data_IF_252131638090
#
_entry.id   IF_252131638090
#
_cell.length_a   1.000
_cell.length_b   1.000
_cell.length_c   1.000
_cell.angle_alpha   90.00
_cell.angle_beta   90.00
_cell.angle_gamma   90.00
#
_symmetry.space_group_name_H-M   'P 1'
#
loop_
_entity.id
_entity.type
_entity.pdbx_description
1 polymer ?
#
# COMPACT_ATOMS: atom_id res chain seq x y z
N UNK A 1 15.98 -29.32 -84.91
CA UNK A 1 14.71 -28.85 -85.29
C UNK A 1 13.52 -28.73 -84.71
N UNK A 2 13.45 -27.75 -84.20
CA UNK A 2 11.81 -27.54 -83.92
C UNK A 2 11.54 -28.15 -82.65
N UNK A 3 10.19 -27.58 -81.63
CA UNK A 3 9.84 -26.26 -81.01
C UNK A 3 8.77 -26.65 -80.56
N UNK A 4 8.59 -25.42 -78.75
CA UNK A 4 7.60 -25.75 -78.51
C UNK A 4 6.46 -26.61 -77.63
N UNK A 5 6.76 -26.30 -76.74
CA UNK A 5 5.43 -26.17 -75.39
C UNK A 5 4.45 -26.95 -74.92
N UNK A 6 4.06 -26.43 -73.84
CA UNK A 6 2.65 -26.96 -72.81
C UNK A 6 1.76 -27.54 -72.29
N UNK A 7 2.77 -27.84 -71.06
CA UNK A 7 1.58 -27.60 -69.76
C UNK A 7 0.92 -28.68 -69.39
N UNK A 8 1.22 -29.04 -67.92
CA UNK A 8 0.04 -29.42 -66.51
C UNK A 8 0.03 -30.92 -66.46
N UNK A 9 0.13 -31.44 -65.73
CA UNK A 9 0.02 -30.99 -64.04
C UNK A 9 -0.19 -32.07 -62.91
N UNK A 10 0.42 -31.55 -61.96
CA UNK A 10 0.88 -32.91 -60.94
C UNK A 10 -0.26 -33.09 -59.64
N UNK A 11 -0.40 -34.69 -59.87
CA UNK A 11 -1.61 -34.98 -59.14
C UNK A 11 -1.22 -35.62 -57.80
N UNK A 12 -1.11 -35.30 -56.76
CA UNK A 12 -1.57 -36.08 -55.20
C UNK A 12 -0.16 -36.78 -54.66
N UNK A 13 0.31 -36.35 -53.52
CA UNK A 13 0.72 -37.05 -52.48
C UNK A 13 0.26 -36.12 -51.37
N UNK A 14 -0.89 -36.57 -50.58
CA UNK A 14 -1.55 -35.97 -49.11
C UNK A 14 -1.64 -37.45 -48.74
N UNK A 15 -0.99 -37.51 -47.45
CA UNK A 15 -1.03 -38.18 -46.55
C UNK A 15 -0.12 -38.43 -45.31
N UNK A 16 -0.49 -38.39 -44.02
CA UNK A 16 0.73 -38.39 -42.56
C UNK A 16 1.24 -36.97 -42.33
N UNK A 17 0.84 -35.62 -41.66
CA UNK A 17 1.28 -35.25 -40.90
C UNK A 17 -0.29 -34.02 -40.52
N UNK A 18 -1.37 -34.81 -39.33
CA UNK A 18 -1.79 -34.22 -38.76
C UNK A 18 -2.24 -35.15 -37.25
N UNK A 19 -1.63 -34.88 -36.27
CA UNK A 19 -2.05 -35.40 -35.12
C UNK A 19 -1.45 -34.95 -33.66
N UNK A 20 -1.37 -33.64 -33.99
CA UNK A 20 -0.78 -32.87 -32.52
C UNK A 20 -2.00 -31.43 -32.55
N UNK A 21 -2.90 -31.78 -31.61
CA UNK A 21 -4.59 -31.10 -31.81
C UNK A 21 -3.82 -30.53 -30.55
N UNK A 22 -4.30 -29.19 -30.06
CA UNK A 22 -4.38 -27.94 -29.62
C UNK A 22 -4.75 -27.88 -28.04
N UNK A 23 -4.28 -27.60 -27.52
CA UNK A 23 -4.52 -27.11 -25.97
C UNK A 23 -4.13 -25.97 -25.77
N UNK A 24 -3.60 -24.81 -26.23
CA UNK A 24 -3.24 -24.11 -26.63
C UNK A 24 -4.65 -22.64 -27.43
N UNK A 25 -5.51 -23.36 -27.48
CA UNK A 25 -6.30 -21.93 -28.09
C UNK A 25 -7.58 -21.95 -26.88
N UNK A 26 -8.07 -22.93 -25.91
CA UNK A 26 -8.75 -23.04 -24.99
C UNK A 26 -8.77 -22.01 -23.96
N UNK A 27 -7.39 -22.12 -23.69
CA UNK A 27 -6.60 -20.98 -22.43
C UNK A 27 -6.43 -19.46 -22.94
N UNK A 28 -6.00 -19.24 -24.43
CA UNK A 28 -6.50 -18.13 -25.04
C UNK A 28 -7.35 -17.02 -24.60
N UNK A 29 -8.38 -17.71 -25.34
CA UNK A 29 -10.17 -17.49 -25.45
C UNK A 29 -10.23 -17.18 -23.87
N UNK A 30 -10.23 -17.84 -22.23
CA UNK A 30 -10.27 -17.28 -21.64
C UNK A 30 -9.57 -16.45 -20.86
N UNK A 31 -8.55 -15.73 -20.97
CA UNK A 31 -7.54 -15.18 -20.62
C UNK A 31 -8.10 -14.06 -21.28
N UNK A 32 -8.55 -14.03 -22.80
CA UNK A 32 -9.10 -12.86 -23.57
C UNK A 32 -10.59 -12.50 -22.92
N UNK A 33 -11.28 -13.25 -22.37
CA UNK A 33 -13.09 -13.19 -21.81
C UNK A 33 -12.44 -12.21 -20.26
N UNK A 34 -11.38 -12.92 -19.70
CA UNK A 34 -11.30 -12.47 -18.24
C UNK A 34 -10.53 -10.70 -18.41
N UNK A 35 -9.84 -10.49 -19.64
CA UNK A 35 -9.64 -9.17 -19.99
C UNK A 35 -10.15 -8.14 -21.07
N UNK A 36 -11.46 -8.89 -21.33
CA UNK A 36 -12.29 -7.61 -21.82
C UNK A 36 -12.76 -6.67 -21.37
N UNK A 37 -13.08 -5.51 -22.12
CA UNK A 37 -14.32 -4.74 -21.63
C UNK A 37 -15.48 -5.18 -21.33
N UNK A 38 -16.33 -4.40 -20.84
CA UNK A 38 -17.70 -4.37 -20.83
C UNK A 38 -18.42 -4.92 -21.83
N UNK A 39 -18.86 -4.56 -23.42
CA UNK A 39 -19.41 -5.19 -24.28
C UNK A 39 -18.83 -6.09 -25.21
N UNK A 40 -17.30 -6.53 -24.68
CA UNK A 40 -16.84 -7.29 -25.55
C UNK A 40 -17.15 -8.92 -24.61
N UNK A 41 -16.67 -8.45 -23.27
CA UNK A 41 -16.65 -9.59 -22.04
C UNK A 41 -18.31 -10.58 -22.87
N UNK A 42 -19.26 -9.90 -22.76
CA UNK A 42 -20.54 -10.28 -22.88
C UNK A 42 -21.08 -11.41 -24.04
N UNK A 43 -19.90 -10.98 -25.25
CA UNK A 43 -19.98 -11.70 -26.32
C UNK A 43 -18.58 -12.97 -26.36
N UNK A 44 -17.48 -12.46 -25.66
CA UNK A 44 -16.31 -13.32 -25.56
C UNK A 44 -16.83 -14.56 -24.39
N UNK A 45 -17.07 -14.04 -23.47
CA UNK A 45 -17.00 -15.07 -22.24
C UNK A 45 -18.57 -15.99 -22.85
N UNK A 46 -19.48 -15.22 -23.20
CA UNK A 46 -20.85 -16.32 -23.44
C UNK A 46 -20.52 -17.09 -24.57
N UNK A 47 -19.54 -17.43 -25.47
CA UNK A 47 -19.30 -17.37 -26.67
C UNK A 47 -18.11 -18.78 -26.29
N UNK A 48 -17.42 -18.63 -25.13
CA UNK A 48 -17.05 -19.41 -24.54
C UNK A 48 -17.64 -20.43 -23.73
N UNK A 49 -18.28 -20.42 -22.86
CA UNK A 49 -19.89 -21.27 -22.40
C UNK A 49 -20.44 -21.73 -23.41
N UNK A 50 -20.80 -21.52 -24.52
CA UNK A 50 -21.93 -21.91 -25.24
C UNK A 50 -20.83 -22.99 -26.34
N UNK A 51 -19.34 -23.05 -26.40
CA UNK A 51 -18.59 -23.53 -26.38
C UNK A 51 -18.21 -25.28 -25.44
N UNK A 52 -19.14 -24.99 -24.19
CA UNK A 52 -18.83 -26.04 -23.44
C UNK A 52 -18.16 -26.01 -22.35
N UNK A 53 -17.23 -24.90 -22.36
CA UNK A 53 -16.27 -24.90 -20.97
C UNK A 53 -17.20 -24.61 -19.91
N UNK A 54 -16.67 -24.48 -18.82
CA UNK A 54 -17.88 -24.99 -17.78
C UNK A 54 -16.80 -24.37 -16.55
N UNK A 55 -15.37 -23.54 -16.40
CA UNK A 55 -14.65 -22.56 -16.29
C UNK A 55 -15.85 -21.53 -14.89
N UNK A 56 -15.67 -22.04 -13.50
CA UNK A 56 -16.37 -20.88 -13.06
C UNK A 56 -15.96 -19.12 -13.19
N UNK A 57 -14.56 -19.17 -13.46
CA UNK A 57 -14.32 -17.83 -13.51
C UNK A 57 -14.75 -16.78 -14.65
N UNK A 58 -14.81 -17.94 -15.83
CA UNK A 58 -15.60 -16.85 -17.37
C UNK A 58 -17.37 -16.79 -16.78
N UNK A 59 -17.95 -17.93 -16.03
CA UNK A 59 -19.41 -17.30 -15.87
C UNK A 59 -19.42 -16.31 -14.30
N UNK A 60 -18.02 -16.36 -13.97
CA UNK A 60 -18.41 -14.91 -12.57
C UNK A 60 -18.04 -13.68 -13.89
N UNK A 61 -17.34 -13.75 -14.63
CA UNK A 61 -16.65 -12.71 -15.64
C UNK A 61 -18.11 -12.45 -16.05
N UNK A 62 -18.91 -13.05 -16.72
CA UNK A 62 -20.40 -12.89 -17.98
C UNK A 62 -21.10 -12.79 -16.86
N UNK A 63 -21.42 -13.09 -15.77
CA UNK A 63 -22.59 -12.80 -14.94
C UNK A 63 -22.19 -10.71 -14.25
N UNK A 64 -21.37 -10.64 -13.92
CA UNK A 64 -21.16 -9.41 -13.45
C UNK A 64 -21.07 -8.39 -14.72
N UNK A 65 -19.99 -9.00 -15.85
CA UNK A 65 -21.02 -8.33 -16.87
C UNK A 65 -21.98 -7.84 -17.55
N UNK A 66 -22.86 -8.85 -17.21
CA UNK A 66 -24.53 -8.37 -17.62
C UNK A 66 -25.13 -8.20 -16.49
N UNK A 67 -24.75 -7.74 -15.29
CA UNK A 67 -25.28 -7.28 -14.23
C UNK A 67 -25.00 -5.14 -14.82
N UNK A 68 -23.76 -5.33 -15.10
CA UNK A 68 -23.24 -4.12 -15.13
C UNK A 68 -23.73 -3.39 -16.24
N UNK A 69 -24.11 -4.32 -17.25
CA UNK A 69 -25.43 -3.83 -18.89
C UNK A 69 -26.98 -3.76 -18.30
N UNK A 70 -27.03 -3.93 -17.03
CA UNK A 70 -28.65 -4.14 -16.70
C UNK A 70 -29.38 -5.02 -16.64
N UNK A 71 -28.67 -5.95 -17.59
CA UNK A 71 -29.42 -7.41 -17.67
C UNK A 71 -28.89 -8.33 -16.01
N UNK A 72 -29.88 -7.67 -14.94
CA UNK A 72 -30.42 -8.17 -13.65
C UNK A 72 -30.58 -9.78 -13.43
N UNK A 73 -31.72 -9.59 -14.14
CA UNK A 73 -32.27 -11.41 -14.39
C UNK A 73 -31.42 -12.32 -15.37
N UNK A 74 -30.59 -11.68 -16.15
CA UNK A 74 -29.79 -12.89 -16.63
C UNK A 74 -28.64 -12.94 -16.29
N UNK A 75 -28.00 -12.02 -15.39
CA UNK A 75 -27.20 -11.88 -14.39
C UNK A 75 -26.86 -13.25 -13.67
N UNK A 76 -28.43 -13.29 -12.88
CA UNK A 76 -29.24 -13.77 -11.38
C UNK A 76 -29.09 -15.91 -11.95
N UNK A 77 -29.05 -15.69 -13.64
CA UNK A 77 -29.39 -17.16 -14.34
C UNK A 77 -28.37 -17.48 -14.28
N UNK A 78 -27.48 -17.01 -14.82
CA UNK A 78 -26.10 -17.37 -15.09
C UNK A 78 -24.90 -18.05 -14.13
N UNK A 79 -25.25 -17.13 -12.59
CA UNK A 79 -25.10 -17.71 -11.70
C UNK A 79 -25.74 -18.59 -10.71
N UNK A 80 -26.82 -18.73 -11.04
CA UNK A 80 -27.68 -19.89 -10.82
C UNK A 80 -27.04 -21.45 -11.44
N UNK A 81 -27.18 -21.07 -12.76
CA UNK A 81 -26.31 -22.59 -13.46
C UNK A 81 -24.77 -22.59 -13.22
N UNK A 82 -23.85 -21.55 -12.48
CA UNK A 82 -22.62 -21.52 -12.42
C UNK A 82 -22.61 -22.23 -10.72
N UNK A 83 -23.40 -21.66 -9.63
CA UNK A 83 -23.56 -22.80 -8.59
C UNK A 83 -23.59 -23.91 -8.76
N UNK A 84 -25.09 -24.20 -9.71
CA UNK A 84 -25.13 -25.71 -9.60
C UNK A 84 -23.87 -26.52 -10.18
N UNK A 85 -23.20 -25.95 -11.24
CA UNK A 85 -22.16 -27.02 -11.76
C UNK A 85 -20.63 -26.77 -10.50
N UNK A 86 -20.40 -25.64 -9.79
CA UNK A 86 -19.83 -25.62 -8.79
C UNK A 86 -19.68 -25.19 -7.30
N UNK A 87 -20.95 -25.98 -6.73
CA UNK A 87 -21.50 -25.63 -5.22
C UNK A 87 -20.21 -25.59 -4.31
N UNK A 88 -20.31 -24.32 -3.83
CA UNK A 88 -19.27 -24.26 -2.49
C UNK A 88 -18.58 -23.22 -3.19
N UNK A 89 -18.50 -22.21 -4.36
CA UNK A 89 -17.58 -21.59 -4.88
C UNK A 89 -17.95 -20.07 -4.19
N UNK A 90 -16.98 -19.85 -3.40
CA UNK A 90 -17.31 -18.48 -2.60
C UNK A 90 -17.05 -17.73 -3.27
N UNK A 91 -16.51 -16.90 -4.98
CA UNK A 91 -16.67 -15.69 -5.74
C UNK A 91 -17.86 -16.17 -6.42
N UNK A 92 -18.52 -17.19 -6.46
CA UNK A 92 -19.59 -17.32 -7.16
C UNK A 92 -20.93 -16.68 -6.34
N UNK A 93 -21.12 -17.66 -5.21
CA UNK A 93 -21.76 -17.25 -3.80
C UNK A 93 -22.07 -15.69 -3.57
N UNK A 94 -20.99 -14.99 -3.36
CA UNK A 94 -20.75 -13.68 -3.14
C UNK A 94 -21.63 -13.07 -4.07
N UNK A 95 -20.73 -13.55 -5.57
CA UNK A 95 -21.61 -12.41 -6.53
C UNK A 95 -22.97 -12.53 -6.63
N UNK A 96 -23.47 -13.23 -6.42
CA UNK A 96 -25.30 -13.54 -6.43
C UNK A 96 -25.49 -13.20 -5.26
N UNK A 97 -25.13 -13.17 -3.58
CA UNK A 97 -25.24 -12.02 -2.72
C UNK A 97 -25.57 -11.25 -3.05
N UNK A 98 -24.48 -10.54 -4.02
CA UNK A 98 -24.46 -8.70 -4.66
C UNK A 98 -25.43 -8.70 -5.60
N UNK A 99 -25.52 -9.68 -6.38
CA UNK A 99 -26.81 -9.13 -7.30
C UNK A 99 -28.36 -9.80 -6.65
N UNK A 100 -28.32 -10.48 -5.72
CA UNK A 100 -29.78 -10.54 -5.19
C UNK A 100 -30.41 -9.61 -4.56
N UNK A 101 -29.09 -8.85 -3.99
CA UNK A 101 -29.24 -8.02 -2.97
C UNK A 101 -29.86 -6.55 -4.01
N UNK A 102 -31.35 -6.30 -3.36
CA UNK A 102 -31.76 -4.94 -4.77
C UNK A 102 -30.90 -3.50 -3.08
N UNK A 103 -29.65 -4.15 -3.51
CA UNK A 103 -28.35 -2.83 -2.71
C UNK A 103 -28.58 -1.41 -3.67
N UNK A 104 -29.43 -0.79 -2.36
CA UNK A 104 -28.80 0.72 -3.45
C UNK A 104 -27.25 1.14 -3.23
N UNK A 105 -26.98 2.10 -3.42
CA UNK A 105 -25.23 2.28 -4.12
C UNK A 105 -24.49 2.89 -2.64
N UNK A 106 -25.47 3.14 -1.80
CA UNK A 106 -25.00 3.14 -0.01
C UNK A 106 -24.85 1.54 0.34
N UNK A 107 -25.21 0.79 0.02
CA UNK A 107 -25.06 -0.99 0.50
C UNK A 107 -23.64 -1.15 0.10
N UNK A 108 -23.69 -1.17 -1.36
CA UNK A 108 -22.62 -1.64 -1.72
C UNK A 108 -21.14 -0.63 -1.60
N UNK A 109 -21.41 0.63 -1.33
CA UNK A 109 -20.30 1.62 -0.93
C UNK A 109 -20.14 0.72 0.77
N UNK A 110 -20.94 0.56 1.43
CA UNK A 110 -20.86 -0.02 3.04
C UNK A 110 -19.90 -1.22 2.85
N UNK A 111 -20.44 -1.90 2.28
CA UNK A 111 -19.64 -3.78 2.11
C UNK A 111 -18.42 -3.26 1.42
N UNK A 112 -18.09 -2.50 0.31
CA UNK A 112 -16.93 -2.41 -0.51
C UNK A 112 -16.13 -1.64 0.88
N UNK A 113 -16.34 -0.66 1.59
CA UNK A 113 -15.33 -0.22 2.69
C UNK A 113 -15.41 -1.46 4.06
N UNK A 114 -15.98 -2.10 4.44
CA UNK A 114 -15.70 -3.18 4.95
C UNK A 114 -15.38 -4.56 4.41
N UNK A 115 -15.08 -4.51 3.23
CA UNK A 115 -13.98 -5.35 2.52
C UNK A 115 -12.38 -4.88 2.72
N UNK A 116 -12.41 -3.37 2.35
CA UNK A 116 -11.38 -2.91 2.37
C UNK A 116 -10.86 -3.09 3.72
N UNK A 117 -11.64 -2.36 4.74
CA UNK A 117 -11.05 -1.96 6.24
C UNK A 117 -10.76 -4.01 6.37
N UNK A 118 -11.23 -4.69 6.29
CA UNK A 118 -10.48 -6.51 6.66
C UNK A 118 -9.11 -6.41 5.88
N UNK A 119 -9.20 -6.10 4.41
CA UNK A 119 -7.83 -5.94 4.45
C UNK A 119 -6.64 -5.04 5.00
N UNK A 120 -6.90 -4.22 5.30
CA UNK A 120 -6.52 -3.31 5.97
C UNK A 120 -5.69 -3.31 7.59
N UNK A 121 -6.97 -4.49 7.76
CA UNK A 121 -6.79 -5.05 9.43
C UNK A 121 -6.11 -6.23 9.15
N UNK A 122 -6.54 -7.54 8.27
CA UNK A 122 -5.45 -8.05 8.08
C UNK A 122 -3.57 -7.94 7.51
N UNK A 123 -3.93 -6.59 7.07
CA UNK A 123 -2.17 -5.69 6.32
C UNK A 123 -2.11 -5.58 8.00
N UNK A 124 -2.18 -5.26 8.50
CA UNK A 124 -1.96 -4.37 10.09
C UNK A 124 -1.36 -5.40 10.71
N UNK A 125 -2.35 -6.75 10.95
CA UNK A 125 -1.96 -8.02 12.20
C UNK A 125 -0.71 -8.22 11.88
N UNK A 126 -0.68 -8.25 10.08
CA UNK A 126 0.77 -8.94 9.47
C UNK A 126 1.73 -7.99 9.76
N UNK A 127 1.79 -6.83 10.25
CA UNK A 127 2.29 -6.26 10.91
C UNK A 127 3.00 -6.12 11.83
N UNK A 128 1.97 -5.95 12.43
CA UNK A 128 2.40 -6.09 14.17
C UNK A 128 2.71 -7.84 14.78
N UNK A 129 2.21 -8.51 13.90
CA UNK A 129 3.09 -10.20 14.19
C UNK A 129 4.23 -10.17 13.99
N UNK A 130 5.16 -9.28 13.02
CA UNK A 130 6.23 -9.70 12.67
C UNK A 130 6.79 -8.60 12.87
N UNK A 131 6.61 -7.77 13.71
CA UNK A 131 7.49 -6.24 14.50
C UNK A 131 7.40 -6.25 15.93
N UNK A 132 6.20 -6.71 16.75
CA UNK A 132 5.98 -6.76 18.12
C UNK A 132 7.20 -7.41 18.63
N UNK A 133 7.11 -7.76 19.81
CA UNK A 133 7.69 -8.48 20.59
C UNK A 133 6.53 -8.78 21.61
N UNK A 134 6.33 -10.19 22.75
CA UNK A 134 5.77 -10.09 23.80
C UNK A 134 4.21 -10.79 23.27
N UNK A 135 3.33 -10.24 24.34
CA UNK A 135 1.75 -10.46 24.24
C UNK A 135 1.54 -9.70 23.00
N UNK A 136 1.63 -8.72 22.54
CA UNK A 136 1.26 -7.68 21.73
C UNK A 136 1.71 -8.56 20.30
N UNK A 137 2.68 -9.04 20.10
CA UNK A 137 2.84 -10.24 18.80
C UNK A 137 2.13 -11.43 18.76
N UNK A 138 2.18 -11.18 19.78
CA UNK A 138 1.76 -12.87 19.66
C UNK A 138 0.13 -12.79 19.39
N UNK A 139 -0.66 -12.10 19.83
CA UNK A 139 -1.78 -11.79 19.72
C UNK A 139 -2.60 -11.57 18.45
N UNK A 140 -1.41 -10.14 17.76
CA UNK A 140 -1.75 -10.08 16.52
C UNK A 140 -1.41 -11.47 15.24
N UNK A 141 -0.25 -12.35 15.96
CA UNK A 141 -0.28 -13.39 15.17
C UNK A 141 -1.19 -14.53 15.08
N UNK A 142 -1.93 -14.57 16.56
CA UNK A 142 -2.67 -15.60 16.24
C UNK A 142 -4.23 -14.93 15.69
N UNK A 143 -4.75 -13.71 15.69
CA UNK A 143 -5.78 -13.15 15.13
C UNK A 143 -5.47 -12.77 13.42
N UNK A 144 -4.28 -12.62 13.17
CA UNK A 144 -4.17 -13.13 11.55
C UNK A 144 -4.56 -14.17 10.96
N UNK A 145 -3.99 -15.23 11.98
CA UNK A 145 -4.36 -16.81 11.20
C UNK A 145 -5.35 -17.24 11.76
N UNK A 146 -6.26 -16.17 12.13
CA UNK A 146 -8.03 -16.74 12.21
C UNK A 146 -8.92 -15.96 11.08
N UNK A 147 -7.80 -15.31 10.60
CA UNK A 147 -8.58 -14.69 9.40
C UNK A 147 -7.84 -15.05 7.97
N UNK A 148 -7.15 -15.37 8.01
CA UNK A 148 -6.25 -16.02 6.55
C UNK A 148 -5.08 -16.85 6.97
N UNK A 149 -5.05 -17.53 6.03
CA UNK A 149 -3.73 -18.61 5.97
C UNK A 149 -3.06 -18.35 4.67
N UNK A 150 -2.87 -17.43 4.09
CA UNK A 150 -2.15 -16.50 3.08
C UNK A 150 -0.55 -16.77 3.68
N UNK A 151 -0.47 -16.29 4.70
CA UNK A 151 1.37 -16.07 4.69
C UNK A 151 1.39 -17.23 6.20
N UNK A 152 0.12 -18.45 6.11
CA UNK A 152 0.32 -19.41 7.74
C UNK A 152 1.79 -20.05 8.14
N UNK A 153 2.12 -20.54 6.89
CA UNK A 153 3.56 -21.31 7.67
C UNK A 153 4.73 -20.35 8.28
N UNK A 154 4.56 -19.27 7.99
CA UNK A 154 5.29 -18.14 8.15
C UNK A 154 5.28 -17.28 9.67
N UNK A 155 4.02 -16.97 9.41
CA UNK A 155 3.13 -16.51 10.84
C UNK A 155 3.24 -17.32 12.12
N UNK A 156 2.94 -18.61 11.57
CA UNK A 156 3.35 -19.81 12.57
C UNK A 156 4.46 -20.09 13.23
N UNK A 157 5.43 -20.21 12.24
CA UNK A 157 7.25 -20.02 12.90
C UNK A 157 7.12 -18.80 13.60
N UNK A 158 7.02 -17.43 13.43
CA UNK A 158 7.31 -16.42 14.09
C UNK A 158 6.72 -16.23 15.66
N UNK A 159 4.95 -16.70 15.54
CA UNK A 159 4.49 -17.07 16.62
C UNK A 159 5.00 -17.97 17.79
N UNK A 160 5.55 -19.14 17.34
CA UNK A 160 6.96 -19.85 18.46
C UNK A 160 7.88 -19.24 18.61
N UNK A 161 8.15 -18.68 18.26
CA UNK A 161 9.78 -17.70 18.71
C UNK A 161 9.65 -17.00 19.48
N UNK A 162 8.25 -15.96 19.44
CA UNK A 162 7.39 -14.63 19.99
C UNK A 162 6.96 -15.51 21.63
N UNK A 163 6.33 -16.98 21.51
CA UNK A 163 6.04 -17.58 22.70
C UNK A 163 7.32 -18.04 23.44
N UNK A 164 8.42 -18.43 22.91
CA UNK A 164 9.56 -19.16 23.19
C UNK A 164 9.83 -18.02 24.13
N UNK A 165 10.57 -17.13 23.66
CA UNK A 165 11.02 -15.75 24.06
C UNK A 165 10.09 -15.24 25.56
N UNK A 166 8.72 -15.45 25.28
CA UNK A 166 8.10 -15.10 26.69
C UNK A 166 7.98 -15.85 27.18
N UNK A 167 7.84 -17.33 26.84
CA UNK A 167 8.27 -18.28 28.44
C UNK A 167 9.53 -17.96 29.00
N UNK A 168 10.92 -17.75 28.04
CA UNK A 168 11.95 -17.78 28.71
C UNK A 168 12.11 -16.23 29.52
N UNK A 169 11.48 -14.88 29.21
CA UNK A 169 11.41 -14.35 30.16
C UNK A 169 10.78 -14.30 31.64
N UNK A 170 9.51 -15.28 31.52
CA UNK A 170 8.66 -15.51 32.47
C UNK A 170 9.24 -16.31 33.85
N UNK A 171 10.49 -17.41 32.86
CA UNK A 171 10.94 -17.26 33.81
C UNK A 171 12.21 -16.75 34.78
N UNK A 172 12.89 -16.20 33.93
CA UNK A 172 13.72 -15.10 34.22
C UNK A 172 13.28 -13.99 35.56
N UNK A 173 12.29 -14.19 35.63
CA UNK A 173 10.94 -12.98 36.00
C UNK A 173 10.38 -13.72 37.61
N UNK A 174 10.25 -14.73 37.70
CA UNK A 174 9.98 -15.87 38.71
C UNK A 174 10.35 -15.09 39.76
N UNK A 175 9.29 -14.76 40.83
CA UNK A 175 10.16 -14.65 42.46
C UNK A 175 10.29 -15.64 43.00
N UNK A 176 11.85 -15.75 43.85
CA UNK A 176 11.87 -17.08 44.77
C UNK A 176 11.05 -16.99 45.85
N UNK A 177 10.19 -18.03 46.00
CA UNK A 177 9.08 -17.85 47.15
C UNK A 177 10.12 -18.34 48.70
N UNK A 178 9.55 -17.37 49.51
CA UNK A 178 9.26 -17.93 50.74
C UNK A 178 7.73 -18.67 51.14
N UNK A 179 8.39 -19.46 52.27
CA UNK A 179 7.14 -20.66 52.51
C UNK A 179 5.98 -20.06 52.84
N UNK A 180 5.03 -21.55 52.76
CA UNK A 180 3.08 -21.11 53.23
C UNK A 180 3.24 -21.00 54.80
N UNK A 181 1.79 -20.83 54.91
CA UNK A 181 0.91 -21.24 56.36
C UNK A 181 -0.02 -19.88 56.96
N UNK A 182 -1.43 -20.34 57.39
CA UNK A 182 -2.40 -21.06 56.86
C UNK A 182 -3.72 -19.83 56.89
N UNK A 183 -5.07 -20.39 56.42
CA UNK A 183 -6.14 -19.97 56.72
C UNK A 183 -6.68 -19.96 58.18
N UNK A 184 -7.94 -19.57 58.25
CA UNK A 184 -9.10 -19.77 57.90
C UNK A 184 -10.17 -18.88 57.85
N UNK A 185 -11.37 -19.32 56.98
CA UNK A 185 -12.59 -19.47 57.06
C UNK A 185 -13.60 -18.77 57.95
N UNK A 186 -15.34 -19.02 57.67
CA UNK A 186 -16.28 -17.99 56.98
C UNK A 186 -17.39 -18.12 57.41
N UNK A 187 -18.20 -17.35 57.34
CA UNK A 187 -19.85 -16.96 57.67
C UNK A 187 -20.61 -16.93 56.43
N UNK A 188 -22.47 -17.48 56.84
CA UNK A 188 -23.51 -17.59 55.57
C UNK A 188 -24.81 -16.89 55.34
N UNK A 189 -25.52 -16.46 54.64
CA UNK A 189 -26.32 -15.71 54.15
C UNK A 189 -27.51 -15.24 55.03
N UNK A 190 -28.84 -15.31 54.87
CA UNK A 190 -29.42 -14.99 53.42
C UNK A 190 -30.86 -13.76 53.41
N UNK A 191 -31.15 -13.77 51.59
CA UNK A 191 -32.41 -13.10 51.70
C UNK A 191 -33.96 -12.72 52.66
N UNK A 192 -35.09 -11.94 52.05
CA UNK A 192 -35.28 -11.54 51.25
C UNK A 192 -36.57 -10.44 51.41
N UNK A 193 -36.79 -9.62 50.57
CA UNK A 193 -38.90 -8.97 50.87
C UNK A 193 -38.93 -7.66 51.59
N UNK A 194 -40.30 -6.71 51.45
CA UNK A 194 -41.04 -6.80 49.85
C UNK A 194 -41.67 -5.48 49.27
N UNK A 195 -42.46 -5.04 48.71
CA UNK A 195 -42.72 -3.81 47.90
C UNK A 195 -43.66 -2.94 48.10
N UNK A 196 -44.43 -2.09 47.63
CA UNK A 196 -45.41 -2.16 46.81
C UNK A 196 -46.21 -1.47 45.31
N UNK A 197 -46.42 -1.80 44.65
CA UNK A 197 -47.56 -1.22 43.38
C UNK A 197 -48.52 0.73 43.25
N UNK A 198 -47.77 1.02 42.14
CA UNK A 198 -49.83 1.89 41.71
C UNK A 198 -49.21 1.67 39.92
N UNK A 199 -51.15 1.48 39.78
CA UNK A 199 -51.16 1.34 39.11
C UNK A 199 -51.23 2.49 37.66
N UNK A 200 -51.68 2.77 36.68
CA UNK A 200 -52.53 3.66 35.43
C UNK A 200 -52.48 2.69 34.11
N UNK A 201 -53.87 2.76 33.76
CA UNK A 201 -54.97 2.47 32.43
C UNK A 201 -54.37 2.45 30.98
N UNK A 202 -54.47 2.10 30.34
CA UNK A 202 -54.51 2.05 28.98
C UNK A 202 -55.84 3.49 28.59
N UNK A 203 -55.80 3.59 27.12
CA UNK A 203 -57.00 3.21 25.81
C UNK A 203 -56.46 3.50 24.41
N UNK A 204 -57.20 2.55 23.73
CA UNK A 204 -57.51 2.27 23.00
C UNK A 204 -58.75 3.06 21.37
N UNK A 205 -58.12 3.78 20.82
CA UNK A 205 -59.04 3.95 19.36
C UNK A 205 -59.25 5.09 19.00
N UNK A 206 -58.52 5.75 17.70
CA UNK A 206 -59.17 5.88 16.71
C UNK A 206 -59.25 7.57 16.45
N UNK A 207 -58.64 8.28 15.65
CA UNK A 207 -59.44 9.13 14.46
C UNK A 207 -58.27 9.28 13.17
N UNK A 208 -58.94 8.55 12.42
CA UNK A 208 -58.42 9.00 11.03
C UNK A 208 -58.05 10.50 10.76
N UNK A 209 -57.18 11.59 10.41
CA UNK A 209 -57.43 12.86 9.97
C UNK A 209 -56.39 13.66 9.80
N UNK A 210 -55.16 13.02 9.35
CA UNK A 210 -53.89 13.89 9.32
C UNK A 210 -52.56 13.87 8.93
N UNK A 211 -53.31 13.53 7.01
CA UNK A 211 -52.26 13.27 6.26
C UNK A 211 -52.03 14.40 5.50
N UNK A 212 -51.40 15.23 5.07
CA UNK A 212 -50.36 15.77 4.36
C UNK A 212 -49.39 16.92 4.53
N UNK A 213 -49.38 16.92 6.15
CA UNK A 213 -48.04 18.44 6.61
C UNK A 213 -46.82 17.59 7.35
N UNK A 214 -47.11 16.44 7.31
CA UNK A 214 -45.70 15.36 7.73
C UNK A 214 -44.71 15.05 6.60
N UNK A 215 -45.57 15.24 5.53
CA UNK A 215 -44.32 15.29 4.04
C UNK A 215 -43.32 16.15 3.29
N UNK A 216 -43.58 17.26 3.91
CA UNK A 216 -42.67 18.12 4.09
C UNK A 216 -41.28 18.67 4.83
N UNK A 217 -41.43 17.79 6.27
CA UNK A 217 -40.39 18.09 7.10
C UNK A 217 -39.76 16.70 7.56
N UNK A 218 -39.53 15.72 6.69
CA UNK A 218 -38.90 14.71 6.23
C UNK A 218 -38.00 14.75 4.81
N UNK A 219 -38.32 15.59 4.12
CA UNK A 219 -37.93 15.93 2.45
C UNK A 219 -36.51 16.65 2.98
N UNK A 220 -36.07 17.81 4.09
CA UNK A 220 -35.54 18.64 4.10
C UNK A 220 -33.97 17.61 4.56
N UNK A 221 -34.11 16.24 5.17
CA UNK A 221 -33.21 15.46 6.10
C UNK A 221 -31.81 14.81 4.80
N UNK A 222 -32.96 14.18 4.11
CA UNK A 222 -32.70 13.85 2.96
C UNK A 222 -31.99 14.59 1.93
N UNK A 223 -31.76 15.55 1.36
CA UNK A 223 -31.36 16.55 0.55
C UNK A 223 -29.91 17.18 1.31
N UNK A 224 -30.08 17.41 2.81
CA UNK A 224 -28.95 17.44 3.55
C UNK A 224 -28.25 16.78 3.88
N UNK A 225 -28.32 15.57 3.83
CA UNK A 225 -27.63 14.35 3.98
C UNK A 225 -26.75 13.80 2.69
N UNK A 226 -27.32 13.92 1.31
CA UNK A 226 -27.32 13.94 -0.33
C UNK A 226 -26.20 15.18 -0.25
N UNK A 227 -26.49 16.43 0.00
CA UNK A 227 -25.56 17.47 0.15
C UNK A 227 -24.10 17.17 0.87
N UNK A 228 -23.91 16.85 2.07
CA UNK A 228 -23.16 16.31 2.72
C UNK A 228 -22.08 15.25 2.40
N UNK A 229 -23.13 14.22 1.76
CA UNK A 229 -22.24 12.86 1.28
C UNK A 229 -21.56 13.61 -0.14
N UNK A 230 -22.16 14.55 -1.24
CA UNK A 230 -21.70 15.08 -2.21
C UNK A 230 -20.17 15.80 -1.70
N UNK A 231 -20.93 16.87 -0.84
CA UNK A 231 -19.03 17.83 -0.64
C UNK A 231 -18.01 16.79 -0.20
N UNK A 232 -18.11 15.51 0.48
CA UNK A 232 -17.03 14.89 1.29
C UNK A 232 -16.61 13.80 -0.21
N UNK A 233 -17.34 13.71 -1.38
CA UNK A 233 -16.68 12.60 -2.29
C UNK A 233 -15.92 14.00 -3.01
N UNK A 234 -16.61 15.07 -3.16
CA UNK A 234 -15.96 16.44 -4.05
C UNK A 234 -14.69 16.98 -3.17
N UNK A 235 -14.42 16.79 -1.83
CA UNK A 235 -13.50 16.89 -1.21
C UNK A 235 -12.04 15.87 -1.47
N UNK A 236 -12.49 14.88 -1.54
CA UNK A 236 -11.40 13.92 -1.76
C UNK A 236 -11.20 13.85 -2.90
N UNK A 237 -11.93 14.35 -4.51
CA UNK A 237 -11.99 14.45 -5.61
C UNK A 237 -10.67 15.94 -5.75
N UNK A 238 -10.73 16.25 -5.31
CA UNK A 238 -9.95 17.82 -4.94
C UNK A 238 -8.46 17.25 -4.47
N UNK A 239 -8.78 16.70 -3.32
CA UNK A 239 -7.46 16.54 -1.99
C UNK A 239 -6.64 15.12 -3.46
N UNK A 240 -7.22 14.28 -3.84
CA UNK A 240 -6.38 13.61 -4.44
C UNK A 240 -5.65 14.35 -6.46
N UNK A 241 -6.46 15.43 -6.40
CA UNK A 241 -6.33 15.69 -7.72
C UNK A 241 -5.01 16.84 -7.35
N UNK A 242 -4.65 17.30 -5.90
CA UNK A 242 -3.59 18.40 -5.27
C UNK A 242 -2.56 16.96 -5.43
N UNK A 243 -2.98 16.00 -4.68
CA UNK A 243 -1.89 14.64 -4.55
C UNK A 243 -0.68 14.91 -5.82
N UNK A 244 -2.14 14.35 -7.07
CA UNK A 244 -1.16 14.10 -7.96
C UNK A 244 -0.83 15.48 -9.14
N UNK A 245 -0.95 16.46 -8.20
CA UNK A 245 -0.37 17.95 -8.62
C UNK A 245 0.88 18.21 -8.39
N UNK A 246 1.01 17.70 -7.09
CA UNK A 246 2.39 17.82 -6.22
C UNK A 246 3.67 16.57 -6.83
N UNK A 247 2.98 15.60 -7.16
CA UNK A 247 3.87 14.48 -8.06
C UNK A 247 4.24 15.04 -8.73
N UNK A 248 3.65 15.35 -9.82
CA UNK A 248 3.69 16.13 -11.51
C UNK A 248 4.89 16.51 -11.31
N UNK A 249 4.87 17.72 -10.61
CA UNK A 249 5.39 18.85 -9.80
C UNK A 249 7.03 18.55 -9.24
N UNK A 250 7.17 17.40 -9.09
CA UNK A 250 8.03 16.73 -8.03
C UNK A 250 9.00 16.28 -9.04
N UNK A 251 8.32 15.17 -9.85
CA UNK A 251 9.27 14.37 -10.52
C UNK A 251 9.80 15.74 -11.91
N UNK A 252 8.74 16.53 -12.21
CA UNK A 252 9.13 17.53 -13.04
C UNK A 252 10.67 18.43 -12.59
N UNK A 253 10.82 18.77 -11.34
CA UNK A 253 11.54 19.49 -10.62
C UNK A 253 12.97 18.37 -10.83
N UNK A 254 12.63 17.21 -10.74
CA UNK A 254 13.98 16.26 -10.41
C UNK A 254 14.48 15.86 -11.84
N UNK A 255 13.50 16.45 -13.32
CA UNK A 255 14.04 16.17 -14.24
C UNK A 255 13.24 14.83 -14.91
N UNK A 256 12.04 14.38 -14.32
CA UNK A 256 11.51 13.56 -15.22
C UNK A 256 10.47 14.33 -15.73
N UNK A 257 10.06 13.43 -16.93
CA UNK A 257 8.74 14.51 -17.41
C UNK A 257 7.24 13.65 -17.49
N UNK A 258 6.79 14.39 -16.33
CA UNK A 258 5.32 13.93 -16.18
C UNK A 258 4.34 15.12 -16.82
N UNK A 259 4.70 15.74 -17.97
CA UNK A 259 3.83 16.69 -18.51
C UNK A 259 3.45 17.65 -17.73
N UNK A 260 2.07 18.80 -18.00
CA UNK A 260 1.86 19.82 -17.34
C UNK A 260 0.97 18.81 -15.73
N UNK A 261 1.47 19.92 -14.49
CA UNK A 261 1.01 19.50 -13.34
C UNK A 261 -0.97 19.45 -13.67
N UNK A 262 -1.57 19.26 -13.85
CA UNK A 262 -2.61 19.23 -14.34
C UNK A 262 -3.51 18.64 -13.21
N UNK A 263 -3.02 17.61 -12.28
CA UNK A 263 -3.80 16.55 -11.34
C UNK A 263 -4.52 15.56 -11.69
N UNK A 264 -3.86 15.38 -13.42
CA UNK A 264 -4.43 13.94 -13.89
C UNK A 264 -3.76 13.05 -14.43
N UNK A 265 -3.07 11.83 -13.71
CA UNK A 265 -2.51 10.61 -13.94
C UNK A 265 -2.28 10.29 -15.33
N UNK A 266 -1.86 10.97 -16.62
CA UNK A 266 -1.69 10.62 -17.72
C UNK A 266 -0.83 9.40 -17.87
N UNK A 267 -0.57 9.08 -19.36
CA UNK A 267 0.64 8.51 -19.58
C UNK A 267 1.89 8.63 -19.07
N UNK A 268 2.33 10.00 -19.63
CA UNK A 268 3.31 10.93 -19.04
C UNK A 268 4.10 10.55 -17.55
N UNK A 269 2.71 10.62 -16.83
CA UNK A 269 2.78 10.76 -15.47
C UNK A 269 3.13 9.36 -15.12
N UNK A 270 2.45 8.48 -15.61
CA UNK A 270 2.82 6.70 -15.32
C UNK A 270 4.66 6.39 -15.66
N UNK A 271 4.43 7.15 -16.73
CA UNK A 271 6.52 6.74 -17.35
C UNK A 271 7.27 7.44 -16.82
N UNK A 272 7.28 8.65 -16.07
CA UNK A 272 7.98 9.15 -15.52
C UNK A 272 8.26 8.71 -13.96
N UNK A 273 6.99 8.35 -13.24
CA UNK A 273 7.34 7.17 -12.15
C UNK A 273 8.05 6.44 -12.42
N UNK A 274 7.74 5.29 -13.41
CA UNK A 274 8.58 4.14 -14.05
C UNK A 274 9.72 4.59 -13.74
N UNK A 275 10.18 5.57 -14.66
CA UNK A 275 11.43 6.15 -14.65
C UNK A 275 12.44 6.36 -13.91
N UNK A 276 11.23 6.97 -12.65
CA UNK A 276 12.47 7.48 -11.76
C UNK A 276 12.57 6.39 -10.31
N UNK A 277 11.79 5.63 -10.27
CA UNK A 277 11.43 4.34 -9.36
C UNK A 277 13.19 3.74 -9.82
N UNK A 278 13.15 3.55 -11.29
CA UNK A 278 14.39 3.14 -11.46
C UNK A 278 15.13 3.45 -11.70
N UNK A 279 15.76 4.66 -11.83
CA UNK A 279 16.99 5.71 -11.78
C UNK A 279 17.17 5.65 -9.84
N UNK A 280 16.27 5.55 -9.04
CA UNK A 280 16.79 5.60 -7.37
C UNK A 280 16.55 3.70 -7.02
N UNK A 281 16.47 2.94 -8.12
CA UNK A 281 16.85 1.65 -7.82
C UNK A 281 15.88 0.70 -6.92
N UNK A 282 14.52 1.14 -6.82
CA UNK A 282 13.12 0.80 -5.70
C UNK A 282 12.34 0.51 -6.56
N UNK A 283 11.68 -0.41 -6.06
CA UNK A 283 10.24 -1.09 -7.17
C UNK A 283 9.38 -0.14 -7.27
N UNK A 284 9.10 -0.63 -8.46
CA UNK A 284 8.47 0.51 -8.99
C UNK A 284 6.86 0.35 -9.00
N UNK A 285 6.24 1.12 -8.45
CA UNK A 285 5.05 1.48 -7.90
C UNK A 285 4.52 2.62 -8.91
N UNK A 286 3.12 1.86 -9.10
CA UNK A 286 1.72 2.55 -10.60
C UNK A 286 1.07 3.38 -9.41
N UNK A 287 0.53 3.11 -8.52
CA UNK A 287 -0.20 3.84 -7.47
C UNK A 287 0.08 5.34 -7.18
N UNK A 288 -0.64 6.23 -7.01
CA UNK A 288 -0.05 7.81 -6.86
C UNK A 288 -1.04 7.53 -5.30
N UNK A 289 -0.82 7.73 -4.36
CA UNK A 289 -0.47 7.92 -2.79
C UNK A 289 0.43 8.62 -1.94
N UNK A 290 -0.10 8.69 -0.87
CA UNK A 290 0.91 10.00 0.02
C UNK A 290 2.49 9.42 -0.10
N UNK A 291 2.87 7.97 0.31
CA UNK A 291 3.90 7.70 -0.17
C UNK A 291 4.51 7.78 -1.12
N UNK A 292 4.05 7.64 -2.00
CA UNK A 292 4.82 8.23 -3.85
C UNK A 292 5.20 9.28 -3.51
N UNK A 293 4.38 10.74 -3.06
CA UNK A 293 4.89 11.61 -2.71
C UNK A 293 6.13 11.63 -1.57
N UNK A 294 5.94 11.00 -0.25
CA UNK A 294 7.40 11.01 0.33
C UNK A 294 8.39 10.45 -0.22
N UNK A 295 8.51 9.28 -1.16
CA UNK A 295 9.44 8.77 -1.88
C UNK A 295 10.21 9.97 -2.21
N UNK A 296 9.61 10.82 -3.17
CA UNK A 296 9.62 11.79 -4.20
C UNK A 296 10.13 13.22 -3.49
N UNK A 297 10.02 13.29 -2.23
CA UNK A 297 10.08 13.91 -1.31
C UNK A 297 11.76 13.57 -0.18
N UNK A 298 12.33 12.85 -0.02
CA UNK A 298 13.26 12.01 0.33
C UNK A 298 14.16 11.94 -0.79
N UNK A 299 13.80 11.88 -1.80
CA UNK A 299 14.81 12.10 -3.02
C UNK A 299 15.12 13.15 -3.10
N UNK A 300 14.69 13.85 -3.28
CA UNK A 300 14.82 15.29 -3.76
C UNK A 300 15.48 16.00 -2.68
N UNK A 301 15.38 15.65 -1.46
CA UNK A 301 15.95 16.04 -0.15
C UNK A 301 17.93 15.91 -0.21
N UNK A 302 17.65 14.59 -0.71
CA UNK A 302 19.25 14.41 -0.97
C UNK A 302 19.91 14.75 -2.51
N UNK A 303 19.10 15.28 -3.58
CA UNK A 303 19.45 15.93 -4.88
C UNK A 303 19.48 17.22 -4.33
N UNK A 304 18.87 17.68 -3.41
CA UNK A 304 19.48 19.42 -3.31
C UNK A 304 20.52 19.61 -2.48
N UNK A 305 20.73 18.21 -1.39
CA UNK A 305 22.34 18.24 -0.63
C UNK A 305 22.91 18.00 -1.59
N UNK A 306 22.54 17.19 -2.17
CA UNK A 306 23.58 17.02 -3.75
C UNK A 306 24.50 18.15 -4.49
N UNK A 307 23.56 18.43 -4.82
CA UNK A 307 23.50 20.08 -5.97
C UNK A 307 24.35 20.87 -4.61
N UNK A 308 24.04 21.18 -3.16
CA UNK A 308 24.78 21.93 -2.83
C UNK A 308 26.41 21.71 -2.61
N UNK A 309 26.42 20.59 -2.27
CA UNK A 309 28.03 20.02 -2.52
C UNK A 309 28.74 19.81 -3.48
N UNK A 310 28.06 19.78 -4.79
CA UNK A 310 28.42 19.96 -5.88
C UNK A 310 28.47 21.68 -6.60
N UNK A 311 28.03 22.53 -5.88
CA UNK A 311 28.11 23.75 -6.04
C UNK A 311 29.09 24.31 -4.88
N UNK A 312 29.83 23.71 -4.01
CA UNK A 312 30.90 23.65 -2.98
C UNK A 312 31.97 23.10 -3.71
N UNK A 313 32.11 22.19 -4.38
CA UNK A 313 32.95 21.46 -5.65
C UNK A 313 33.58 22.90 -6.39
N UNK A 314 32.74 23.38 -7.35
CA UNK A 314 32.98 24.36 -8.16
C UNK A 314 33.61 25.60 -7.79
N UNK A 315 33.45 25.77 -6.92
CA UNK A 315 34.01 27.18 -5.98
C UNK A 315 35.39 26.60 -5.62
N UNK A 316 35.66 25.39 -4.86
CA UNK A 316 36.63 24.76 -3.99
C UNK A 316 37.71 25.00 -5.67
N UNK A 317 37.11 24.42 -6.77
CA UNK A 317 37.97 24.35 -8.02
C UNK A 317 38.44 25.88 -8.52
N UNK A 318 37.56 26.51 -8.08
CA UNK A 318 37.55 28.19 -8.72
C UNK A 318 39.12 28.62 -7.79
N UNK A 319 38.99 28.32 -6.82
CA UNK A 319 39.92 29.16 -5.71
C UNK A 319 41.21 28.48 -6.12
N UNK A 320 41.38 27.05 -6.77
CA UNK A 320 42.63 26.46 -6.92
C UNK A 320 42.97 25.42 -5.65
N UNK A 321 41.61 25.02 -4.85
CA UNK A 321 41.84 23.83 -4.05
C UNK A 321 40.95 22.51 -4.54
N UNK A 322 42.02 21.68 -5.22
CA UNK A 322 41.81 20.85 -6.05
C UNK A 322 40.86 19.68 -5.04
N UNK A 323 41.81 19.19 -4.09
CA UNK A 323 41.88 18.42 -2.88
C UNK A 323 40.10 18.19 -2.42
N UNK A 324 39.60 19.73 -1.69
CA UNK A 324 38.55 19.91 -1.40
C UNK A 324 37.63 19.67 -2.58
N UNK A 325 38.16 20.45 -3.72
CA UNK A 325 37.02 20.00 -4.95
C UNK A 325 36.50 18.79 -5.33
N UNK A 326 37.47 17.80 -5.47
CA UNK A 326 37.65 16.32 -5.34
C UNK A 326 36.69 15.47 -3.92
N UNK A 327 36.81 16.19 -3.12
CA UNK A 327 36.37 15.88 -1.57
C UNK A 327 34.79 15.84 -2.16
N UNK A 328 34.63 17.31 -2.27
CA UNK A 328 33.00 17.72 -2.31
C UNK A 328 32.30 17.04 -3.66
N UNK A 329 32.51 16.77 -4.48
CA UNK A 329 31.88 16.12 -6.28
C UNK A 329 32.33 14.83 -5.69
N UNK A 330 32.59 13.67 -4.62
CA UNK A 330 32.81 12.77 -4.18
C UNK A 330 31.70 12.63 -3.10
N UNK A 331 31.43 13.93 -2.42
CA UNK A 331 30.18 13.54 -1.12
C UNK A 331 29.44 13.85 -2.32
N UNK A 332 29.15 15.07 -3.21
CA UNK A 332 27.97 15.22 -4.05
C UNK A 332 27.56 13.28 -4.85
N UNK A 333 28.03 12.73 -5.58
CA UNK A 333 28.11 11.45 -5.80
C UNK A 333 27.45 10.43 -4.83
N UNK A 334 28.06 10.93 -3.67
CA UNK A 334 27.30 9.81 -2.47
C UNK A 334 26.06 10.07 -2.47
N UNK A 335 25.59 11.17 -1.90
CA UNK A 335 24.15 11.49 -1.66
C UNK A 335 23.14 11.53 -2.65
N UNK A 336 23.17 11.46 -4.31
CA UNK A 336 21.94 11.19 -4.62
C UNK A 336 22.90 10.98 -6.13
N UNK A 337 22.27 9.19 -6.47
CA UNK A 337 22.53 8.95 -7.47
C UNK A 337 21.55 9.76 -8.98
N UNK A 338 20.48 10.55 -8.63
CA UNK A 338 19.74 11.23 -10.04
C UNK A 338 20.95 12.52 -9.78
N UNK A 339 21.86 12.97 -9.26
CA UNK A 339 22.49 13.86 -9.95
C UNK A 339 23.51 13.81 -11.11
N UNK A 340 23.29 14.83 -11.99
CA UNK A 340 24.18 14.97 -13.55
C UNK A 340 25.32 15.65 -12.96
N UNK A 341 26.39 15.10 -12.91
CA UNK A 341 27.82 15.96 -13.31
C UNK A 341 27.91 16.45 -14.51
N UNK A 342 28.16 18.11 -14.58
CA UNK A 342 28.52 18.42 -16.37
C UNK A 342 29.94 18.13 -16.25
N UNK A 343 30.44 17.55 -17.71
CA UNK A 343 31.53 16.86 -18.19
C UNK A 343 32.44 17.80 -18.10
N UNK A 344 32.59 18.94 -18.33
CA UNK A 344 33.61 20.18 -17.89
C UNK A 344 34.57 20.02 -16.53
N UNK A 345 33.58 19.81 -15.34
CA UNK A 345 33.66 19.41 -14.26
C UNK A 345 34.77 18.67 -13.60
N UNK A 346 34.14 17.63 -14.54
CA UNK A 346 34.92 16.50 -14.64
C UNK A 346 36.28 15.86 -15.39
N UNK A 347 36.30 16.74 -16.38
CA UNK A 347 37.45 16.96 -17.09
C UNK A 347 38.46 17.87 -16.30
N UNK A 348 37.92 18.77 -15.51
CA UNK A 348 38.97 20.15 -15.02
C UNK A 348 39.75 19.18 -13.90
N UNK A 349 39.10 18.50 -12.99
CA UNK A 349 38.84 17.57 -11.60
C UNK A 349 39.86 16.60 -12.27
N UNK A 350 39.89 15.56 -13.00
CA UNK A 350 41.30 14.66 -13.86
C UNK A 350 42.03 15.38 -14.42
N UNK A 351 42.19 16.39 -14.71
CA UNK A 351 43.48 17.17 -14.95
C UNK A 351 44.79 16.57 -13.71
N UNK A 352 45.70 16.02 -14.03
CA UNK A 352 47.17 16.43 -13.28
C UNK A 352 47.45 17.44 -13.20
N UNK A 353 47.75 17.91 -11.39
CA UNK A 353 47.90 19.24 -11.08
C UNK A 353 49.09 19.45 -12.63
N UNK A 354 49.47 20.89 -12.83
CA UNK A 354 50.91 20.82 -13.31
C UNK A 354 51.51 21.24 -12.46
N UNK A 355 52.78 20.30 -12.56
CA UNK A 355 53.78 20.10 -11.96
C UNK A 355 54.07 21.41 -11.06
N UNK A 356 53.71 21.86 -9.73
CA UNK A 356 54.98 22.55 -8.58
C UNK A 356 55.82 22.59 -9.40
N UNK A 357 56.67 23.37 -9.50
CA UNK A 357 58.38 23.44 -9.97
C UNK A 357 59.08 23.81 -8.70
N UNK A 358 59.31 22.41 -8.58
CA UNK A 358 59.99 22.13 -6.71
C UNK A 358 61.35 23.40 -7.14
N UNK A 359 61.94 24.51 -6.88
CA UNK A 359 62.84 24.58 -6.23
C UNK A 359 64.23 23.30 -5.56
N UNK A 360 65.28 23.13 -5.70
CA UNK A 360 65.62 21.90 -5.08
C UNK A 360 66.31 22.37 -3.62
N UNK A 361 66.10 21.47 -2.61
CA UNK A 361 66.38 21.42 -1.58
C UNK A 361 67.76 21.97 -1.24
N UNK A 362 67.75 22.82 -0.13
CA UNK A 362 68.91 22.62 0.86
C UNK A 362 69.00 22.22 1.76
N UNK A 363 69.85 21.11 2.37
CA UNK A 363 69.36 20.72 3.92
C UNK A 363 70.44 21.26 4.34
N UNK A 364 70.27 21.84 5.83
CA UNK A 364 71.18 21.73 7.07
C UNK A 364 70.15 21.78 8.10
N UNK A 365 70.42 20.40 9.15
CA UNK A 365 69.16 20.33 10.34
C UNK A 365 70.41 21.21 11.46
N UNK A 366 69.97 21.04 13.11
CA UNK A 366 69.00 21.01 13.67
C UNK A 366 69.67 22.44 14.84
N UNK A 367 68.76 22.40 15.70
CA UNK A 367 68.86 21.71 16.90
C UNK A 367 67.37 21.81 18.04
N UNK A 368 66.60 20.94 18.85
CA UNK A 368 65.72 20.18 20.08
C UNK A 368 65.65 21.51 20.84
N UNK A 369 65.00 21.48 22.20
CA UNK A 369 64.24 20.73 22.98
C UNK A 369 63.28 20.21 23.50
N UNK A 370 62.68 19.01 23.82
CA UNK A 370 61.76 18.98 24.84
C UNK A 370 60.02 18.70 25.28
N UNK A 371 59.55 17.76 25.27
CA UNK A 371 58.36 17.60 26.39
C UNK A 371 57.13 18.03 26.10
N UNK A 372 55.99 17.52 26.89
CA UNK A 372 55.32 15.94 27.07
C UNK A 372 54.10 15.67 26.49
N UNK A 373 54.17 14.43 26.34
CA UNK A 373 53.02 13.14 26.39
C UNK A 373 51.62 13.46 26.73
N UNK A 374 50.56 14.61 26.07
CA UNK A 374 49.53 14.02 26.73
C UNK A 374 49.07 12.90 25.46
N UNK A 375 48.16 11.39 26.25
CA UNK A 375 47.67 11.04 25.69
C UNK A 375 46.06 11.15 25.86
N UNK A 376 45.48 12.17 25.20
CA UNK A 376 44.08 11.83 24.60
C UNK A 376 43.69 10.87 23.92
N UNK A 377 42.86 10.24 25.05
CA UNK A 377 41.52 9.16 24.48
C UNK A 377 40.96 9.67 23.70
N UNK A 378 41.18 8.91 21.95
CA UNK A 378 40.28 9.38 20.96
C UNK A 378 38.93 8.04 21.10
N UNK A 379 38.25 8.56 21.73
CA UNK A 379 36.55 8.05 21.62
C UNK A 379 36.11 8.29 20.28
N UNK A 380 36.20 7.33 19.30
CA UNK A 380 35.55 6.90 17.94
C UNK A 380 34.60 7.84 17.40
N UNK A 381 34.39 8.79 16.69
CA UNK A 381 33.03 9.38 16.29
C UNK A 381 32.03 8.97 15.98
N UNK A 382 32.22 7.46 15.69
CA UNK A 382 30.73 6.65 14.65
C UNK A 382 30.15 5.62 15.56
N UNK A 383 30.01 6.12 17.04
CA UNK A 383 28.89 5.43 17.38
C UNK A 383 27.82 6.49 18.00
N UNK A 384 27.87 7.89 18.01
CA UNK A 384 27.59 8.82 18.62
C UNK A 384 26.52 9.63 17.49
N UNK A 385 26.76 9.00 16.27
CA UNK A 385 25.95 9.41 15.33
C UNK A 385 24.53 8.81 14.75
N UNK A 386 24.96 7.21 14.79
CA UNK A 386 24.17 6.32 14.76
C UNK A 386 22.94 6.32 16.07
N UNK A 387 23.28 6.23 17.42
CA UNK A 387 23.00 6.90 18.03
C UNK A 387 21.36 8.00 18.24
N UNK A 388 22.05 9.16 17.95
CA UNK A 388 21.31 10.68 17.26
C UNK A 388 20.04 9.98 16.31
N UNK A 389 20.67 9.47 15.42
CA UNK A 389 19.72 9.59 14.05
C UNK A 389 18.68 8.33 14.53
N UNK A 390 19.19 7.32 15.78
CA UNK A 390 18.08 6.10 15.81
C UNK A 390 17.03 7.14 16.83
N UNK A 391 17.38 7.97 17.93
CA UNK A 391 16.77 8.57 18.95
C UNK A 391 15.53 9.39 17.68
N UNK A 392 16.34 10.35 16.91
CA UNK A 392 15.60 11.36 15.90
C UNK A 392 14.61 10.59 15.22
N UNK A 393 14.55 8.92 14.74
CA UNK A 393 13.71 7.85 14.05
C UNK A 393 12.84 7.56 15.18
N UNK A 394 13.04 7.18 16.33
CA UNK A 394 12.47 6.93 17.25
C UNK A 394 11.23 8.29 17.66
N UNK A 395 11.40 9.11 18.44
CA UNK A 395 10.88 10.58 17.91
C UNK A 395 9.80 11.02 17.07
N UNK A 396 10.10 10.85 15.38
CA UNK A 396 9.39 10.34 14.44
C UNK A 396 8.03 9.48 14.89
N UNK A 397 8.27 8.27 15.01
CA UNK A 397 7.74 7.13 15.15
C UNK A 397 6.58 7.22 16.14
N UNK A 398 7.33 7.89 17.54
CA UNK A 398 6.14 8.57 18.42
C UNK A 398 5.09 9.33 18.09
N UNK A 399 5.84 10.58 17.34
CA UNK A 399 5.19 11.52 16.97
C UNK A 399 3.77 11.26 16.30
N UNK A 400 4.29 10.36 15.12
CA UNK A 400 3.17 9.86 13.85
C UNK A 400 2.23 8.93 14.70
N UNK A 401 2.66 8.38 15.65
CA UNK A 401 1.53 7.50 16.68
C UNK A 401 0.91 7.69 17.16
N UNK A 402 1.24 9.03 17.99
CA UNK A 402 0.73 10.21 18.74
C UNK A 402 -0.69 10.89 17.73
N UNK A 403 -0.26 11.20 16.79
CA UNK A 403 -1.11 11.56 15.61
C UNK A 403 -2.30 10.45 15.32
N UNK A 404 -2.32 9.30 14.98
CA UNK A 404 -3.10 8.18 14.58
C UNK A 404 -4.11 8.39 15.70
N UNK A 405 -3.28 8.32 16.78
CA UNK A 405 -4.17 7.57 18.09
C UNK A 405 -4.89 8.78 18.38
N UNK A 406 -4.95 10.38 18.06
CA UNK A 406 -5.78 11.03 18.44
C UNK A 406 -6.98 10.87 17.24
N UNK A 407 -6.50 10.61 15.91
CA UNK A 407 -7.32 10.59 14.77
C UNK A 407 -8.40 9.70 15.01
N UNK A 408 -7.66 8.68 15.54
CA UNK A 408 -8.80 7.38 15.98
C UNK A 408 -9.75 7.71 17.20
N UNK A 409 -9.54 8.15 17.92
CA UNK A 409 -10.00 8.55 19.17
C UNK A 409 -11.31 9.70 18.68
N UNK A 410 -10.61 10.92 17.67
CA UNK A 410 -11.69 11.88 17.35
C UNK A 410 -12.58 11.01 16.70
N UNK A 411 -12.34 10.38 15.35
CA UNK A 411 -13.57 9.51 14.86
C UNK A 411 -14.46 8.17 15.96
N UNK A 412 -13.78 7.92 16.96
CA UNK A 412 -15.15 7.15 17.49
C UNK A 412 -15.65 8.28 18.03
N UNK A 413 -15.08 9.19 18.62
CA UNK A 413 -15.98 10.86 19.53
C UNK A 413 -17.11 10.84 18.37
N UNK A 414 -16.89 11.27 17.33
CA UNK A 414 -18.10 11.23 16.22
C UNK A 414 -18.84 10.22 15.73
N UNK A 415 -18.31 9.06 15.95
CA UNK A 415 -19.10 8.06 15.61
C UNK A 415 -20.28 7.90 17.13
N UNK A 416 -20.04 7.94 18.18
CA UNK A 416 -20.83 8.36 19.36
C UNK A 416 -21.46 9.15 19.64
N UNK A 417 -21.68 10.59 18.97
CA UNK A 417 -21.80 11.58 18.81
C UNK A 417 -23.12 11.30 18.13
N UNK A 418 -22.41 10.47 16.50
CA UNK A 418 -23.63 10.51 16.06
C UNK A 418 -24.75 9.44 16.31
N UNK A 419 -24.37 8.57 17.12
CA UNK A 419 -24.77 7.24 17.65
C UNK A 419 -26.06 7.91 19.01
N UNK A 420 -25.80 9.03 19.89
CA UNK A 420 -26.66 9.44 20.62
C UNK A 420 -27.74 10.63 19.77
N UNK A 421 -27.22 10.88 18.41
CA UNK A 421 -28.42 11.76 17.92
C UNK A 421 -29.50 10.86 17.19
N UNK A 422 -29.27 9.82 17.38
CA UNK A 422 -30.34 8.85 16.58
C UNK A 422 -30.73 8.30 17.94
#
# INVERSE_FOLDING_TARGET
MNSRSTRAGIIALAALSCLLSPASGFAQSVDQCMSARLADALKICKSILDSGSRNPDVYWKLSSAQYQDGQKALANRTLDDALRLHPGDAKLSSLKEIISTDSTEQALIARSAKLNQLSLDKGALKISCLTKSGDVGITACKRRLELTDEDGARIRTRLASLEETQSANRQATAPVNPLPDPEPAPEAGPDPEPQPVVIVESPATNTAAADQSALAEQATDTDQLRDNQQQFIDDRRQAYKRLVTDVQSRLNEMGFDAGYPDGVPGSRTRQALTDFYRAVDLPVVTSITDLTLEDLDAEKRKLDRARVALKESRTALAAGDLDLARSKRSEASRLSGLLTVPAELELALRAPTPEAVVPPAVTTSPPTPTTPVQTVVKSSPVQQDSSRQFVELMGRINTLHGRIRRQLADQQRQLEQLRDAL
#
